data_IF_169076630786
#
_entry.id   IF_169076630786
#
_cell.length_a   1.000
_cell.length_b   1.000
_cell.length_c   1.000
_cell.angle_alpha   90.00
_cell.angle_beta   90.00
_cell.angle_gamma   90.00
#
_symmetry.space_group_name_H-M   'P 1'
#
loop_
_entity.id
_entity.type
_entity.pdbx_description
1 polymer ?
#
# COMPACT_ATOMS: atom_id res chain seq x y z
N UNK A 1 -12.89 -7.75 -17.71
CA UNK A 1 -13.07 -6.85 -16.42
C UNK A 1 -13.31 -5.22 -16.74
N UNK A 2 -14.07 -4.83 -15.70
CA UNK A 2 -14.14 -3.47 -15.88
C UNK A 2 -13.11 -2.68 -15.20
N UNK A 3 -12.78 -1.68 -16.02
CA UNK A 3 -11.32 -0.38 -15.52
C UNK A 3 -12.03 0.37 -14.39
N UNK A 4 -11.17 0.25 -13.48
CA UNK A 4 -11.39 0.65 -12.34
C UNK A 4 -10.81 2.08 -11.94
N UNK A 5 -10.90 3.10 -12.08
CA UNK A 5 -10.24 4.61 -11.85
C UNK A 5 -10.66 5.44 -11.30
N UNK A 6 -9.85 6.38 -10.99
CA UNK A 6 -10.29 7.94 -9.95
C UNK A 6 -10.47 8.82 -10.80
N UNK A 7 -11.00 9.82 -10.42
CA UNK A 7 -11.41 11.36 -11.28
C UNK A 7 -10.36 11.83 -11.18
N UNK A 8 -9.77 12.07 -9.57
CA UNK A 8 -8.77 13.09 -8.92
C UNK A 8 -8.11 12.35 -7.91
N UNK A 9 -7.06 13.19 -8.16
CA UNK A 9 -5.32 12.68 -6.83
C UNK A 9 -5.28 13.71 -5.95
N UNK A 10 -5.30 13.49 -4.96
CA UNK A 10 -5.06 14.87 -3.88
C UNK A 10 -3.44 15.28 -3.40
N UNK A 11 -2.55 14.85 -5.08
CA UNK A 11 -1.33 15.24 -4.56
C UNK A 11 -1.18 15.49 -6.14
N UNK A 12 -0.15 15.86 -6.52
CA UNK A 12 0.39 16.63 -7.62
C UNK A 12 1.05 15.19 -8.16
N UNK A 13 0.76 14.37 -9.17
CA UNK A 13 1.66 13.32 -9.58
C UNK A 13 2.76 13.36 -10.62
N UNK A 14 2.82 14.71 -11.02
CA UNK A 14 3.60 15.14 -12.24
C UNK A 14 5.03 15.87 -11.48
N UNK A 15 4.71 15.85 -9.98
CA UNK A 15 6.16 16.25 -10.03
C UNK A 15 7.09 15.45 -9.30
N UNK A 16 8.12 15.76 -9.69
CA UNK A 16 9.12 14.87 -9.14
C UNK A 16 9.77 14.94 -8.11
N UNK A 17 9.91 13.86 -6.86
CA UNK A 17 10.67 14.03 -5.98
C UNK A 17 11.69 13.18 -5.47
N UNK A 18 13.35 13.44 -5.33
CA UNK A 18 14.05 12.95 -4.94
C UNK A 18 13.91 11.57 -3.55
N UNK A 19 14.75 10.96 -3.80
CA UNK A 19 14.65 9.77 -3.24
C UNK A 19 15.06 9.99 -2.06
N UNK A 20 14.79 9.48 -0.57
CA UNK A 20 13.11 9.29 -0.37
C UNK A 20 12.33 10.33 -0.04
N UNK A 21 12.19 11.19 -0.31
CA UNK A 21 10.77 12.32 -0.99
C UNK A 21 9.96 12.26 0.18
N UNK A 22 10.35 12.16 1.58
CA UNK A 22 9.47 11.62 2.59
C UNK A 22 8.96 12.93 3.39
N UNK A 23 7.96 12.84 3.77
CA UNK A 23 7.05 14.17 3.95
C UNK A 23 6.55 13.97 5.09
N UNK A 24 6.22 14.53 6.23
CA UNK A 24 5.43 14.70 7.82
C UNK A 24 3.58 13.96 6.85
N UNK A 25 3.01 12.86 7.84
CA UNK A 25 1.70 13.29 7.41
C UNK A 25 0.71 13.41 8.65
N UNK A 26 -0.25 14.33 8.85
CA UNK A 26 -1.25 14.46 9.33
C UNK A 26 -1.98 12.66 10.04
N UNK A 27 -2.37 12.61 11.42
CA UNK A 27 -2.37 11.18 11.36
C UNK A 27 -3.66 11.09 11.31
N UNK A 28 -4.55 11.76 11.12
CA UNK A 28 -5.88 11.82 10.50
C UNK A 28 -5.58 11.39 8.74
N UNK A 29 -4.93 11.34 8.19
CA UNK A 29 -4.65 11.60 7.33
C UNK A 29 -4.46 10.25 6.67
N UNK A 30 -4.42 8.94 6.81
CA UNK A 30 -3.54 7.89 6.32
C UNK A 30 -4.49 7.00 6.21
N UNK A 31 -5.89 6.77 6.34
CA UNK A 31 -6.85 6.23 5.84
C UNK A 31 -8.29 7.09 5.14
N UNK A 32 -8.14 7.86 3.87
CA UNK A 32 -8.96 8.40 3.11
C UNK A 32 -9.37 7.56 2.01
N UNK A 33 -10.77 7.22 2.14
CA UNK A 33 -11.34 7.05 1.03
C UNK A 33 -11.65 7.72 0.13
N UNK A 34 -11.62 6.84 -1.18
CA UNK A 34 -11.50 7.95 -2.66
C UNK A 34 -13.16 7.92 -3.36
N UNK A 35 -12.98 8.23 -4.23
CA UNK A 35 -14.50 7.80 -5.70
C UNK A 35 -14.26 6.35 -6.17
N UNK A 36 -13.29 6.03 -6.06
CA UNK A 36 -13.19 4.16 -6.62
C UNK A 36 -12.98 3.54 -5.42
N UNK A 37 -13.84 3.68 -4.44
CA UNK A 37 -13.75 2.82 -2.99
C UNK A 37 -14.73 1.44 -3.12
N UNK A 38 -15.80 1.56 -3.56
CA UNK A 38 -16.62 0.45 -4.20
C UNK A 38 -16.25 -0.23 -5.01
N UNK A 39 -15.77 -0.10 -6.08
CA UNK A 39 -14.73 -0.82 -7.26
C UNK A 39 -13.45 -1.23 -6.69
N UNK A 40 -12.21 -0.59 -5.93
CA UNK A 40 -11.71 -1.30 -5.70
C UNK A 40 -11.72 -2.39 -4.51
N UNK A 41 -13.04 -1.80 -3.59
CA UNK A 41 -13.31 -3.06 -2.69
C UNK A 41 -14.36 -4.51 -3.17
N UNK A 42 -14.43 -4.47 -4.17
CA UNK A 42 -15.10 -5.86 -4.64
C UNK A 42 -14.06 -6.16 -5.72
N UNK A 43 -12.57 -5.50 -5.93
CA UNK A 43 -11.41 -6.11 -6.48
C UNK A 43 -10.53 -6.89 -5.70
N UNK A 44 -10.52 -6.03 -4.26
CA UNK A 44 -10.10 -6.64 -3.13
C UNK A 44 -10.52 -7.73 -2.67
N UNK A 45 -11.70 -8.22 -2.76
CA UNK A 45 -12.95 -9.16 -2.12
C UNK A 45 -12.41 -10.46 -3.44
N UNK A 46 -12.31 -10.12 -4.56
CA UNK A 46 -12.31 -11.32 -5.64
C UNK A 46 -10.65 -11.69 -5.60
N UNK A 47 -10.36 -11.14 -5.03
CA UNK A 47 -8.42 -11.14 -5.03
C UNK A 47 -8.13 -12.35 -4.06
N UNK A 48 -8.63 -11.59 -2.40
CA UNK A 48 -8.94 -12.24 -1.50
C UNK A 48 -9.75 -13.49 -1.08
N UNK A 49 -10.55 -13.69 -2.34
CA UNK A 49 -11.44 -14.85 -2.64
C UNK A 49 -10.34 -16.24 -3.34
N UNK A 50 -9.94 -15.57 -4.34
CA UNK A 50 -9.43 -16.10 -5.09
C UNK A 50 -7.66 -16.34 -5.86
N UNK A 51 -7.33 -15.37 -5.22
CA UNK A 51 -5.62 -15.21 -5.19
C UNK A 51 -5.18 -15.04 -4.07
N UNK A 52 -5.90 -15.44 -3.40
CA UNK A 52 -5.38 -15.15 -1.86
C UNK A 52 -3.97 -15.71 -1.37
N UNK A 53 -3.39 -16.58 -2.06
CA UNK A 53 -1.86 -16.70 -1.62
C UNK A 53 -0.71 -15.87 -2.31
N UNK A 54 -1.39 -15.37 -3.46
CA UNK A 54 -0.64 -14.24 -3.98
C UNK A 54 -0.90 -13.20 -3.48
N UNK A 55 -1.84 -12.62 -2.43
CA UNK A 55 -1.78 -11.44 -2.16
C UNK A 55 -1.67 -11.22 -0.45
N UNK A 56 -2.01 -12.35 0.10
CA UNK A 56 -1.53 -12.18 1.16
C UNK A 56 -0.47 -13.26 1.79
N UNK A 57 0.17 -12.87 3.17
CA UNK A 57 0.82 -13.56 3.95
C UNK A 57 1.52 -13.21 5.27
N UNK A 58 1.74 -13.97 6.28
CA UNK A 58 1.70 -13.67 7.15
C UNK A 58 2.27 -14.78 8.07
N UNK A 59 3.74 -14.32 8.39
CA UNK A 59 4.34 -14.91 9.84
C UNK A 59 3.51 -15.28 10.86
N UNK A 60 3.57 -16.26 11.57
CA UNK A 60 2.81 -16.54 12.84
C UNK A 60 3.63 -15.33 13.45
N UNK A 61 4.78 -15.19 13.93
CA UNK A 61 5.34 -14.45 14.32
C UNK A 61 4.96 -12.72 14.91
N UNK A 62 4.42 -12.93 13.25
CA UNK A 62 3.62 -11.19 12.68
C UNK A 62 2.59 -11.00 13.21
N UNK A 63 1.84 -12.07 14.14
CA UNK A 63 0.20 -12.38 13.94
C UNK A 63 -0.42 -10.76 15.31
N UNK A 64 0.30 -10.61 16.13
CA UNK A 64 0.21 -9.56 17.03
C UNK A 64 0.43 -8.53 16.57
N UNK A 65 1.01 -8.39 15.66
CA UNK A 65 1.64 -7.05 14.63
C UNK A 65 0.44 -6.86 13.92
N UNK A 66 -0.03 -8.11 13.21
CA UNK A 66 -1.60 -7.43 12.23
C UNK A 66 -2.91 -7.50 13.04
N UNK A 67 -3.07 -8.14 14.33
CA UNK A 67 -4.11 -8.12 15.29
C UNK A 67 -4.48 -6.42 15.58
N UNK A 68 -2.77 -5.82 16.29
CA UNK A 68 -2.72 -4.49 16.64
C UNK A 68 -3.19 -3.46 15.37
N UNK A 69 -3.13 -3.77 13.77
CA UNK A 69 -3.09 -2.84 13.18
C UNK A 69 -4.53 -2.88 12.60
N UNK A 70 -4.95 -4.07 13.06
CA UNK A 70 -6.62 -4.43 12.57
C UNK A 70 -7.26 -3.34 13.92
N UNK A 71 -7.06 -3.55 15.11
CA UNK A 71 -7.30 -2.30 15.59
C UNK A 71 -7.29 -1.20 15.42
N UNK A 72 -6.22 -0.60 15.34
CA UNK A 72 -6.05 0.81 14.74
C UNK A 72 -6.67 1.06 13.60
N UNK A 73 -7.01 0.07 12.59
CA UNK A 73 -7.43 0.60 11.55
C UNK A 73 -9.22 0.63 11.89
N UNK A 74 -9.90 -0.41 12.64
CA UNK A 74 -11.15 -0.27 12.56
C UNK A 74 -11.37 1.34 14.41
N UNK A 75 -10.35 1.89 15.12
CA UNK A 75 -10.65 3.00 15.65
C UNK A 75 -10.35 3.62 14.55
N UNK A 76 -10.12 3.85 13.49
CA UNK A 76 -9.72 4.83 12.54
C UNK A 76 -10.99 5.50 11.43
N UNK A 77 -11.08 4.16 10.89
CA UNK A 77 -12.54 4.01 10.12
C UNK A 77 -13.95 4.12 10.32
N UNK A 78 -13.62 3.31 11.60
CA UNK A 78 -15.23 2.26 12.25
C UNK A 78 -14.93 2.93 13.57
N UNK A 79 -15.11 4.07 14.04
CA UNK A 79 -15.39 3.90 15.83
C UNK A 79 -16.34 3.51 16.38
N UNK A 80 -17.38 3.52 15.53
CA UNK A 80 -18.27 2.95 16.34
C UNK A 80 -19.58 1.83 15.45
N UNK A 81 -18.06 0.62 15.48
CA UNK A 81 -18.14 -0.65 15.44
C UNK A 81 -18.56 -1.65 16.85
N UNK A 82 -19.52 -2.23 16.68
CA UNK A 82 -19.48 -3.45 18.02
C UNK A 82 -19.10 -4.71 17.68
N UNK A 83 -18.82 -5.35 18.39
CA UNK A 83 -18.81 -6.97 17.94
C UNK A 83 -17.95 -7.28 16.65
N UNK A 84 -17.81 -8.28 16.75
CA UNK A 84 -17.11 -8.85 15.06
C UNK A 84 -17.96 -8.77 14.09
N UNK A 85 -19.46 -7.98 13.65
CA UNK A 85 -20.19 -7.36 12.20
C UNK A 85 -20.03 -6.33 12.50
N UNK A 86 -19.31 -5.59 11.00
CA UNK A 86 -18.98 -4.06 10.32
C UNK A 86 -19.61 -4.20 9.49
N UNK A 87 -20.19 -2.51 9.46
CA UNK A 87 -21.17 -2.39 7.78
C UNK A 87 -19.67 -1.41 7.11
N UNK A 88 -19.18 -1.80 6.26
CA UNK A 88 -18.15 -1.19 5.38
C UNK A 88 -18.64 0.20 4.88
N UNK A 89 -17.89 1.05 4.77
CA UNK A 89 -18.63 2.15 3.73
C UNK A 89 -19.56 2.14 2.74
N UNK A 90 -18.71 1.03 1.79
CA UNK A 90 -20.26 1.22 0.23
C UNK A 90 -21.15 0.10 1.33
N UNK A 91 -21.77 -0.09 2.36
CA UNK A 91 -22.91 -0.28 3.06
C UNK A 91 -22.97 -2.25 3.51
N UNK A 92 -21.49 -2.88 3.08
CA UNK A 92 -21.21 -3.86 2.37
C UNK A 92 -21.34 -4.55 4.02
N UNK A 93 -21.75 -5.83 4.56
CA UNK A 93 -21.56 -6.50 5.24
C UNK A 93 -20.52 -7.02 5.95
N UNK A 94 -19.34 -6.89 6.46
CA UNK A 94 -18.23 -7.60 6.80
C UNK A 94 -18.44 -8.29 8.24
N UNK A 95 -18.03 -9.56 8.46
CA UNK A 95 -17.59 -10.11 9.55
C UNK A 95 -16.00 -10.16 10.24
N UNK A 96 -15.50 -9.44 11.27
CA UNK A 96 -14.18 -9.29 11.62
C UNK A 96 -13.70 -10.97 11.78
N UNK A 97 -12.79 -11.18 11.30
CA UNK A 97 -11.84 -12.28 11.89
C UNK A 97 -10.61 -12.23 12.60
N UNK A 98 -10.73 -11.82 13.27
CA UNK A 98 -9.33 -11.44 14.06
C UNK A 98 -8.27 -12.66 13.99
N UNK A 99 -8.21 -13.88 13.79
CA UNK A 99 -7.60 -15.20 13.61
C UNK A 99 -6.78 -14.93 12.03
N UNK A 100 -7.79 -13.65 11.09
CA UNK A 100 -7.05 -13.41 9.84
C UNK A 100 -7.38 -11.90 9.86
N UNK A 101 -6.67 -11.16 10.28
CA UNK A 101 -6.24 -9.70 10.16
C UNK A 101 -5.89 -8.88 9.29
N UNK A 102 -5.17 -9.67 8.43
CA UNK A 102 -4.59 -9.46 7.24
C UNK A 102 -5.85 -9.64 6.26
N UNK A 103 -6.59 -10.26 6.14
CA UNK A 103 -7.46 -10.47 4.85
C UNK A 103 -8.83 -9.95 5.83
N UNK A 104 -9.05 -9.73 7.02
CA UNK A 104 -10.16 -8.39 7.50
C UNK A 104 -9.83 -7.26 6.78
N UNK A 105 -8.22 -6.53 7.43
CA UNK A 105 -7.63 -5.29 6.71
C UNK A 105 -7.50 -4.98 4.92
N UNK A 106 -7.87 -6.27 4.22
CA UNK A 106 -7.90 -6.70 3.02
C UNK A 106 -9.47 -6.10 2.74
N UNK A 107 -10.11 -6.89 3.38
CA UNK A 107 -11.80 -6.53 3.38
C UNK A 107 -12.30 -4.99 3.69
N UNK A 108 -11.75 -4.30 4.46
CA UNK A 108 -12.60 -3.24 5.06
C UNK A 108 -11.50 -1.88 4.67
N UNK A 109 -10.26 -2.02 3.98
CA UNK A 109 -9.63 -0.43 3.59
C UNK A 109 -9.04 -0.91 1.86
N UNK A 110 -9.17 0.60 1.20
CA UNK A 110 -8.48 0.55 -0.03
C UNK A 110 -7.18 0.16 -0.18
N UNK A 111 -6.39 0.23 0.99
CA UNK A 111 -5.05 -0.19 1.04
C UNK A 111 -4.38 -1.08 1.34
N UNK A 112 -3.07 -0.98 0.70
CA UNK A 112 -2.07 -2.35 1.03
C UNK A 112 -1.45 -1.93 1.95
N UNK A 113 -1.12 -3.36 2.86
CA UNK A 113 -0.24 -3.14 4.13
C UNK A 113 1.16 -4.05 4.10
N UNK A 114 1.77 -3.36 4.26
CA UNK A 114 3.41 -4.26 4.43
C UNK A 114 3.44 -4.04 5.94
N UNK A 115 3.69 -5.04 7.10
CA UNK A 115 4.05 -5.12 8.72
C UNK A 115 5.69 -5.69 8.04
N UNK A 116 6.23 -4.52 8.71
CA UNK A 116 7.94 -4.79 8.53
C UNK A 116 8.41 -4.65 10.03
N UNK A 117 8.69 -5.52 11.00
CA UNK A 117 9.52 -6.00 12.11
C UNK A 117 10.90 -5.92 12.11
N UNK A 118 11.71 -5.48 13.03
CA UNK A 118 13.62 -5.17 13.41
C UNK A 118 13.41 -6.53 14.19
N UNK A 119 14.54 -6.83 12.41
CA UNK A 119 15.31 -8.15 13.06
C UNK A 119 16.69 -8.20 13.27
N UNK A 120 17.29 -7.81 14.60
CA UNK A 120 18.64 -7.28 14.09
C UNK A 120 18.46 -6.16 13.05
N UNK A 121 19.42 -5.54 12.45
CA UNK A 121 19.91 -4.04 12.32
C UNK A 121 19.03 -3.89 10.82
N UNK A 122 17.78 -5.00 10.70
CA UNK A 122 17.48 -4.72 9.81
C UNK A 122 15.93 -4.82 9.78
N UNK A 123 14.50 -4.47 9.01
CA UNK A 123 13.30 -4.16 9.16
C UNK A 123 12.91 -5.50 7.68
N UNK A 124 12.54 -6.68 8.36
CA UNK A 124 12.07 -7.61 7.90
C UNK A 124 10.60 -7.61 7.09
N UNK A 125 10.18 -7.99 5.66
CA UNK A 125 8.78 -7.87 5.70
C UNK A 125 8.45 -8.99 5.99
N UNK A 126 7.47 -9.04 7.32
CA UNK A 126 6.57 -10.73 8.05
C UNK A 126 5.34 -11.02 7.86
N UNK A 127 4.44 -9.59 7.31
CA UNK A 127 3.53 -9.61 6.65
C UNK A 127 3.13 -8.81 5.74
N UNK A 128 2.32 -9.18 4.68
CA UNK A 128 1.24 -7.92 3.93
C UNK A 128 -0.15 -8.70 3.60
N UNK A 129 -0.93 -7.71 3.22
CA UNK A 129 -1.58 -7.73 1.84
C UNK A 129 -1.76 -7.14 1.17
N UNK A 130 -1.48 -7.78 -0.13
CA UNK A 130 -1.01 -6.65 -1.14
C UNK A 130 -1.97 -6.79 -2.63
N UNK A 131 -3.00 -6.23 -2.12
CA UNK A 131 -3.96 -6.56 -3.71
C UNK A 131 -3.60 -5.99 -4.75
N UNK A 132 -2.93 -5.21 -4.84
CA UNK A 132 -2.65 -3.99 -5.82
C UNK A 132 -1.28 -4.29 -5.96
N UNK A 133 -0.43 -4.86 -6.44
CA UNK A 133 0.95 -4.87 -6.46
C UNK A 133 1.41 -4.03 -7.72
N UNK A 134 2.24 -3.20 -7.58
CA UNK A 134 2.85 -2.96 -9.32
C UNK A 134 4.08 -3.53 -9.59
N UNK A 135 4.05 -3.69 -10.70
CA UNK A 135 5.46 -4.79 -10.87
C UNK A 135 5.71 -6.02 -9.75
N UNK A 136 5.08 -6.14 -9.25
CA UNK A 136 6.17 -6.97 -8.09
C UNK A 136 5.49 -7.83 -7.34
N UNK A 137 6.14 -9.02 -7.18
CA UNK A 137 5.50 -10.24 -6.24
C UNK A 137 5.99 -10.07 -5.21
N UNK A 138 4.86 -10.64 -4.30
CA UNK A 138 4.52 -10.40 -2.95
C UNK A 138 5.70 -11.83 -2.41
N UNK A 139 5.43 -13.13 -2.60
CA UNK A 139 6.44 -14.04 -2.65
C UNK A 139 8.07 -14.30 -2.66
N UNK A 140 8.41 -13.26 -3.58
CA UNK A 140 9.54 -12.78 -3.71
C UNK A 140 10.24 -11.92 -3.04
N UNK A 141 9.54 -11.32 -2.38
CA UNK A 141 9.51 -10.14 -0.98
C UNK A 141 9.17 -10.53 0.12
N UNK A 142 8.39 -11.11 0.76
CA UNK A 142 7.92 -11.99 2.01
C UNK A 142 9.33 -12.45 2.79
N UNK A 143 9.27 -12.25 3.67
CA UNK A 143 10.65 -12.44 4.52
C UNK A 143 11.95 -12.13 3.71
N UNK A 144 11.72 -11.08 3.42
CA UNK A 144 13.19 -10.60 3.01
C UNK A 144 13.60 -8.79 3.91
N UNK A 145 14.88 -8.76 4.15
CA UNK A 145 15.09 -7.54 4.64
C UNK A 145 14.79 -6.36 3.63
N UNK A 146 14.44 -4.68 4.30
CA UNK A 146 14.14 -3.67 3.64
C UNK A 146 14.96 -3.59 2.46
N UNK A 147 16.72 -3.66 2.72
CA UNK A 147 17.08 -3.77 1.50
C UNK A 147 17.22 -4.76 0.45
N UNK A 148 16.90 -5.91 1.02
CA UNK A 148 16.89 -7.15 0.02
C UNK A 148 15.78 -7.29 -0.97
N UNK A 149 14.67 -6.83 -0.05
CA UNK A 149 12.98 -6.36 -1.05
C UNK A 149 13.42 -4.92 -2.57
N UNK A 150 14.50 -4.51 -2.44
CA UNK A 150 14.69 -3.09 -3.23
C UNK A 150 16.11 -3.80 -4.22
N UNK A 151 16.31 -4.56 -3.88
CA UNK A 151 17.70 -5.17 -4.55
C UNK A 151 17.26 -5.00 -6.17
N UNK A 152 16.42 -4.79 -6.88
CA UNK A 152 16.11 -4.60 -8.32
C UNK A 152 15.56 -3.45 -8.93
N UNK A 153 15.53 -2.32 -8.01
CA UNK A 153 15.05 -0.97 -8.08
C UNK A 153 16.37 -0.29 -8.36
N UNK A 154 16.66 0.38 -9.51
CA UNK A 154 18.45 1.26 -10.17
C UNK A 154 18.39 1.84 -9.37
N UNK A 155 17.47 2.88 -9.15
CA UNK A 155 17.99 4.02 -8.20
C UNK A 155 18.24 3.94 -6.87
N UNK A 156 17.29 2.96 -6.14
CA UNK A 156 17.92 2.28 -4.76
C UNK A 156 19.21 1.72 -4.75
N UNK A 157 20.32 2.67 -4.36
CA UNK A 157 21.46 2.38 -4.32
C UNK A 157 21.96 1.94 -2.81
N UNK A 158 23.04 1.29 -2.22
CA UNK A 158 23.49 1.11 -0.90
C UNK A 158 23.43 2.52 -0.16
N UNK A 159 23.47 3.63 -0.51
CA UNK A 159 23.11 4.71 0.10
C UNK A 159 21.90 5.63 0.46
N UNK A 160 20.78 4.79 -0.81
CA UNK A 160 19.36 4.80 -0.27
C UNK A 160 18.72 3.79 0.30
N UNK A 161 19.20 2.70 0.50
CA UNK A 161 18.93 1.73 1.62
C UNK A 161 19.52 2.22 2.86
N UNK A 162 20.82 2.36 3.25
CA UNK A 162 21.20 3.00 4.88
C UNK A 162 20.41 4.32 5.06
N UNK A 163 20.04 5.05 4.17
CA UNK A 163 18.93 6.12 4.60
C UNK A 163 17.58 5.94 5.03
N UNK A 164 16.93 4.86 4.09
CA UNK A 164 15.57 3.97 4.37
C UNK A 164 15.53 3.44 5.64
N UNK A 165 16.31 2.49 5.94
CA UNK A 165 16.61 2.08 7.09
C UNK A 165 16.81 2.78 8.36
N UNK A 166 17.38 3.79 8.19
CA UNK A 166 17.68 5.27 9.47
C UNK A 166 16.40 5.83 9.51
N UNK A 167 15.78 5.33 8.35
CA UNK A 167 14.38 6.56 8.83
C UNK A 167 13.19 5.52 9.01
N UNK A 168 13.09 4.07 8.87
CA UNK A 168 12.03 2.83 9.71
C UNK A 168 12.80 2.80 10.97
N UNK A 169 14.29 3.19 10.75
CA UNK A 169 14.38 2.98 12.92
C UNK A 169 14.03 4.07 13.50
N UNK A 170 14.15 5.22 12.92
CA UNK A 170 13.73 6.63 13.33
C UNK A 170 12.22 7.12 13.50
N UNK A 171 11.47 6.32 12.96
CA UNK A 171 9.84 6.27 12.87
C UNK A 171 9.40 5.99 14.22
N UNK A 172 8.22 7.02 14.67
CA UNK A 172 7.56 7.51 16.06
C UNK A 172 6.39 7.09 16.18
N UNK A 173 5.93 6.47 17.16
CA UNK A 173 4.01 6.42 17.17
C UNK A 173 3.44 7.69 16.93
N UNK A 174 2.66 8.09 16.32
CA UNK A 174 1.59 9.12 16.30
C UNK A 174 2.48 9.97 15.48
N UNK A 175 3.21 10.26 14.77
CA UNK A 175 4.37 11.01 14.01
C UNK A 175 4.02 10.10 12.43
N UNK A 176 3.53 9.76 11.51
CA UNK A 176 3.68 9.02 10.58
C UNK A 176 4.13 9.90 9.29
N UNK A 177 4.73 9.00 8.58
CA UNK A 177 5.23 10.09 7.29
C UNK A 177 4.80 9.36 5.75
N UNK A 178 4.74 10.12 4.86
CA UNK A 178 4.38 9.93 3.95
C UNK A 178 5.17 10.15 2.42
N UNK A 179 5.18 9.46 1.38
CA UNK A 179 5.65 9.67 0.02
C UNK A 179 4.32 9.75 -1.21
N UNK A 180 4.92 9.45 -2.09
CA UNK A 180 4.29 9.11 -3.18
C UNK A 180 5.64 8.25 -4.39
N UNK A 181 4.81 7.54 -5.50
CA UNK A 181 6.07 7.26 -6.39
C UNK A 181 4.67 7.72 -7.72
N UNK A 182 4.93 7.67 -8.81
CA UNK A 182 4.45 7.50 -10.16
C UNK A 182 4.72 7.26 -11.42
N UNK A 183 3.96 6.37 -11.94
CA UNK A 183 4.52 5.86 -13.03
C UNK A 183 3.42 5.83 -14.10
N UNK A 184 3.86 5.74 -15.56
CA UNK A 184 2.92 5.65 -16.64
C UNK A 184 2.57 4.62 -17.18
N UNK A 185 1.54 4.14 -17.38
CA UNK A 185 1.01 2.72 -17.60
C UNK A 185 -0.02 2.27 -19.13
N UNK A 186 0.26 1.51 -19.96
CA UNK A 186 -0.74 1.10 -20.88
C UNK A 186 -2.11 0.69 -20.25
N UNK A 187 -1.66 -0.33 -19.47
CA UNK A 187 -3.19 -1.30 -18.66
C UNK A 187 -3.34 -0.53 -17.28
N UNK A 188 -4.50 -0.31 -17.08
CA UNK A 188 -4.64 0.46 -16.06
C UNK A 188 -5.25 -1.09 -14.79
N UNK A 189 -4.78 -1.78 -15.23
CA UNK A 189 -5.57 -3.32 -14.31
C UNK A 189 -4.67 -2.70 -12.48
N UNK A 190 -5.05 -3.31 -11.69
CA UNK A 190 -4.83 -3.34 -10.32
C UNK A 190 -4.04 -3.80 -10.19
N UNK A 191 -4.48 -5.17 -10.31
CA UNK A 191 -3.44 -6.26 -9.87
C UNK A 191 -2.51 -6.58 -11.11
N UNK A 192 -1.42 -6.39 -10.87
CA UNK A 192 -0.23 -6.29 -11.89
C UNK A 192 1.13 -7.34 -10.63
N UNK A 193 0.85 -8.07 -10.54
CA UNK A 193 2.43 -9.14 -9.87
C UNK A 193 3.04 -9.35 -11.07
N UNK A 194 4.07 -9.15 -11.00
CA UNK A 194 5.83 -9.65 -11.90
C UNK A 194 6.46 -9.63 -11.13
N UNK A 195 7.16 -10.99 -11.91
CA UNK A 195 8.54 -11.28 -11.44
C UNK A 195 9.74 -10.70 -11.45
N UNK A 196 10.42 -10.51 -10.36
CA UNK A 196 11.65 -9.98 -10.64
C UNK A 196 12.48 -10.07 -11.85
N UNK A 197 12.40 -11.43 -12.51
CA UNK A 197 12.85 -12.07 -13.83
C UNK A 197 12.44 -11.94 -15.17
N UNK A 198 10.89 -10.83 -15.34
CA UNK A 198 11.07 -10.81 -16.04
C UNK A 198 10.33 -9.21 -15.58
N UNK A 199 11.05 -8.70 -15.53
CA UNK A 199 10.77 -6.94 -15.66
C UNK A 199 9.96 -5.99 -16.63
N UNK A 200 9.02 -5.45 -16.10
CA UNK A 200 8.24 -4.41 -17.39
C UNK A 200 9.03 -3.75 -18.25
N UNK A 201 8.26 -4.02 -19.53
CA UNK A 201 8.82 -3.19 -20.57
C UNK A 201 9.35 -1.96 -20.25
N UNK A 202 10.05 -1.10 -21.23
CA UNK A 202 9.60 0.25 -21.23
C UNK A 202 8.58 0.83 -21.44
N UNK A 203 7.99 1.83 -20.81
CA UNK A 203 6.60 2.59 -21.27
C UNK A 203 7.00 3.83 -21.35
N UNK A 204 6.67 4.25 -23.17
CA UNK A 204 7.05 5.69 -23.59
C UNK A 204 5.83 6.12 -23.10
N UNK A 205 6.10 7.12 -22.21
CA UNK A 205 5.19 8.21 -21.32
C UNK A 205 4.61 8.85 -22.57
N UNK A 206 4.71 9.12 -23.60
CA UNK A 206 3.79 10.02 -24.47
C UNK A 206 2.72 9.28 -25.10
N UNK A 207 2.62 7.92 -25.11
CA UNK A 207 1.92 7.01 -25.37
C UNK A 207 0.98 6.02 -24.19
N UNK A 208 1.19 5.76 -23.25
CA UNK A 208 0.88 5.95 -21.92
C UNK A 208 -0.45 6.31 -21.72
N UNK A 209 -1.86 5.60 -21.18
CA UNK A 209 -3.40 6.39 -21.36
C UNK A 209 -3.55 6.14 -19.65
N UNK A 210 -2.76 6.06 -19.11
CA UNK A 210 -3.06 6.05 -17.23
C UNK A 210 -1.42 6.13 -16.48
N UNK A 211 -1.93 7.47 -15.40
CA UNK A 211 -0.82 7.04 -14.27
C UNK A 211 -1.42 6.38 -13.39
N UNK A 212 -0.43 5.47 -13.16
CA UNK A 212 -0.49 4.90 -11.64
C UNK A 212 0.07 5.64 -10.54
N UNK A 213 -0.39 6.02 -9.97
CA UNK A 213 0.25 6.87 -8.59
C UNK A 213 0.34 6.38 -6.87
N UNK A 214 0.77 5.99 -6.34
CA UNK A 214 0.87 5.08 -5.28
C UNK A 214 1.12 6.09 -3.73
N UNK A 215 -0.05 6.51 -3.06
CA UNK A 215 0.65 7.00 -2.01
C UNK A 215 1.53 6.39 -1.02
N UNK A 216 2.18 6.35 -0.38
CA UNK A 216 2.59 5.33 0.17
C UNK A 216 3.17 6.38 1.79
N UNK A 217 2.68 5.22 2.60
CA UNK A 217 2.30 5.98 4.13
C UNK A 217 3.68 5.14 5.25
N UNK A 218 4.20 5.41 6.15
CA UNK A 218 4.91 4.53 7.15
C UNK A 218 4.40 5.28 8.40
N UNK A 219 4.33 3.99 9.09
CA UNK A 219 3.53 4.20 10.27
C UNK A 219 4.20 3.33 11.43
N UNK A 220 4.36 3.36 12.52
CA UNK A 220 4.82 2.67 13.95
C UNK A 220 3.68 2.44 14.90
N UNK A 221 3.74 1.12 14.79
CA UNK A 221 2.19 0.62 15.69
C UNK A 221 3.08 0.76 17.33
N UNK A 222 2.10 1.22 18.42
CA UNK A 222 2.08 1.44 19.66
C UNK A 222 2.93 0.46 20.23
N UNK A 223 2.35 -0.96 20.29
CA UNK A 223 3.13 -1.83 21.16
C UNK A 223 3.69 -3.00 20.46
N UNK A 224 3.44 -3.84 19.51
CA UNK A 224 4.62 -4.09 19.02
C UNK A 224 5.70 -3.58 18.08
N UNK A 225 5.55 -2.59 17.92
CA UNK A 225 6.66 -1.39 17.54
C UNK A 225 6.97 -1.90 16.02
N UNK A 226 5.95 -2.83 15.24
CA UNK A 226 6.28 -2.81 13.92
C UNK A 226 6.28 -1.68 12.92
N UNK A 227 6.95 -1.15 11.88
CA UNK A 227 6.83 -0.59 10.92
C UNK A 227 5.46 -1.01 9.84
N UNK A 228 4.48 -0.06 9.50
CA UNK A 228 3.35 -0.30 8.55
C UNK A 228 4.11 0.60 7.39
N UNK A 229 3.71 -0.26 6.20
CA UNK A 229 4.43 0.40 4.64
C UNK A 229 2.39 0.34 4.13
N UNK A 230 2.01 1.40 4.56
CA UNK A 230 0.47 1.50 3.81
C UNK A 230 0.63 2.14 2.55
N UNK A 231 -0.01 1.44 1.38
CA UNK A 231 -0.25 1.85 0.18
C UNK A 231 -1.84 2.20 -0.67
N UNK A 232 -1.82 3.66 -0.91
CA UNK A 232 -3.12 3.33 -1.26
C UNK A 232 -2.88 3.72 -3.50
N UNK A 233 -3.60 2.92 -3.75
CA UNK A 233 -3.24 3.02 -5.21
C UNK A 233 -4.10 3.66 -6.09
N UNK A 234 -3.64 4.63 -6.90
CA UNK A 234 -4.62 5.33 -7.33
C UNK A 234 -4.42 5.51 -9.17
N UNK A 235 -4.79 5.04 -9.72
CA UNK A 235 -5.12 4.88 -11.17
C UNK A 235 -5.78 5.93 -11.99
N UNK A 236 -5.50 6.92 -12.48
CA UNK A 236 -6.38 7.65 -13.16
C UNK A 236 -6.08 7.44 -14.77
N UNK A 237 -6.60 8.22 -15.54
CA UNK A 237 -6.76 8.46 -17.13
C UNK A 237 -5.70 9.98 -17.29
N UNK A 238 -5.11 9.49 -18.39
CA UNK A 238 -3.64 10.60 -19.08
C UNK A 238 -4.90 12.25 -18.66
N UNK A 239 -5.95 12.04 -19.66
CA UNK A 239 -6.78 12.90 -19.35
C UNK A 239 -7.36 13.78 -18.62
N UNK A 240 -7.57 12.99 -17.15
CA UNK A 240 -8.25 13.79 -15.86
C UNK A 240 -7.07 14.36 -14.69
N UNK A 241 -5.80 13.78 -15.17
CA UNK A 241 -4.29 13.66 -14.72
C UNK A 241 -3.96 14.93 -15.26
N UNK A 242 -4.10 15.11 -16.52
CA UNK A 242 -3.32 17.12 -17.19
C UNK A 242 -4.54 17.87 -17.06
N UNK A 243 -6.02 17.28 -16.97
CA UNK A 243 -7.19 18.34 -16.61
C UNK A 243 -7.16 19.32 -15.43
N UNK A 244 -6.62 18.10 -14.17
CA UNK A 244 -6.63 18.73 -12.70
C UNK A 244 -4.80 19.41 -12.40
N UNK A 245 -3.66 18.89 -13.31
CA UNK A 245 -2.47 19.44 -12.84
C UNK A 245 -1.51 20.13 -14.28
N UNK A 246 -2.14 20.03 -15.19
CA UNK A 246 -1.15 20.72 -16.31
C UNK A 246 -0.74 22.18 -16.25
N UNK A 247 -1.62 22.73 -15.33
CA UNK A 247 -1.59 24.67 -15.32
C UNK A 247 -1.05 24.93 -13.71
N UNK A 248 -0.13 24.05 -13.20
CA UNK A 248 0.46 24.44 -12.30
C UNK A 248 1.42 24.54 -12.16
#
# INVERSE_FOLDING_TARGET
MTTILQTQIPYNPLSSKALPGIQPLAPQDWLLPDDAFSAQMKERDRLLAHHRDQVLMLDEQAMPAAQELLHLVLEHLYPQHRGDQLQRLDESGIELDWEDPLGTLGRITQQDFCILEKQGDEHVMTGAVLCFPASWTLSEKYLKPLIGIHQTVAEYDVGIGKRVQRLFDGVQVGRPLWRFNSLWYHDPSLFQPRSQHQPRDKVDEAEAGYMRSEKQMILRLPESRAVVFCIHTHVLTRANVFAQWAKQ
#
